data_IF_726918916874
#
_entry.id   IF_726918916874
#
_cell.length_a   1.000
_cell.length_b   1.000
_cell.length_c   1.000
_cell.angle_alpha   90.00
_cell.angle_beta   90.00
_cell.angle_gamma   90.00
#
_symmetry.space_group_name_H-M   'P 1'
#
loop_
_entity.id
_entity.type
_entity.pdbx_description
1 polymer ?
#
# COMPACT_ATOMS: atom_id res chain seq x y z
N UNK A 1 10.29 -30.72 10.74
CA UNK A 1 10.66 -30.62 8.82
C UNK A 1 9.80 -29.56 8.12
N UNK A 2 7.90 -29.62 8.48
CA UNK A 2 7.09 -29.40 7.63
C UNK A 2 6.90 -28.01 7.90
N UNK A 3 7.18 -27.34 9.57
CA UNK A 3 6.88 -26.04 9.84
C UNK A 3 7.99 -25.06 9.15
N UNK A 4 9.41 -25.51 8.79
CA UNK A 4 10.39 -24.73 8.01
C UNK A 4 10.06 -24.61 6.55
N UNK A 5 9.24 -25.15 6.01
CA UNK A 5 8.45 -25.35 5.07
C UNK A 5 7.53 -24.33 4.51
N UNK A 6 6.52 -24.17 5.29
CA UNK A 6 5.39 -23.43 5.14
C UNK A 6 6.04 -22.02 5.79
N UNK A 7 7.22 -21.80 6.87
CA UNK A 7 7.59 -20.39 7.03
C UNK A 7 8.48 -19.86 5.96
N UNK A 8 9.22 -20.52 5.05
CA UNK A 8 10.09 -20.24 3.79
C UNK A 8 8.69 -19.96 2.70
N UNK A 9 7.69 -20.37 2.85
CA UNK A 9 6.70 -19.89 1.73
C UNK A 9 6.07 -18.67 2.10
N UNK A 10 5.86 -18.43 3.15
CA UNK A 10 5.43 -16.98 4.20
C UNK A 10 5.89 -15.74 3.61
N UNK A 11 7.72 -16.10 4.09
CA UNK A 11 8.60 -15.07 3.82
C UNK A 11 8.91 -15.20 2.04
N UNK A 12 8.79 -15.79 1.20
CA UNK A 12 8.56 -15.93 -0.30
C UNK A 12 7.88 -14.91 -0.63
N UNK A 13 6.14 -15.44 -0.40
CA UNK A 13 5.09 -14.48 -0.70
C UNK A 13 4.81 -13.11 -0.07
N UNK A 14 5.50 -12.85 1.13
CA UNK A 14 5.71 -11.29 1.68
C UNK A 14 6.40 -10.58 0.47
N UNK A 15 8.03 -11.04 0.77
CA UNK A 15 8.98 -10.35 -0.49
C UNK A 15 8.59 -9.98 -2.12
N UNK A 16 7.88 -11.20 -2.30
CA UNK A 16 6.95 -10.86 -3.64
C UNK A 16 5.95 -9.92 -3.53
N UNK A 17 4.78 -9.69 -2.39
CA UNK A 17 3.83 -8.40 -2.40
C UNK A 17 4.91 -7.20 -2.02
N UNK A 18 5.81 -7.35 -1.06
CA UNK A 18 6.59 -6.22 -1.24
C UNK A 18 6.70 -5.47 -2.87
N UNK A 19 7.60 -6.43 -3.06
CA UNK A 19 7.84 -6.16 -4.36
C UNK A 19 7.14 -5.51 -5.57
N UNK A 20 5.88 -6.26 -5.49
CA UNK A 20 4.67 -5.79 -6.60
C UNK A 20 4.05 -4.43 -6.03
N UNK A 21 4.14 -3.81 -4.83
CA UNK A 21 3.61 -2.57 -4.56
C UNK A 21 4.62 -2.10 -4.45
N UNK A 22 6.01 -1.83 -4.27
CA UNK A 22 7.11 -0.98 -4.90
C UNK A 22 6.99 -0.85 -6.45
N UNK A 23 6.57 -1.78 -7.54
CA UNK A 23 6.31 -1.68 -8.42
C UNK A 23 5.23 -0.49 -9.19
N UNK A 24 4.13 -0.84 -8.17
CA UNK A 24 3.27 -0.59 -8.55
C UNK A 24 2.56 0.95 -8.19
N UNK A 25 3.87 1.54 -7.12
CA UNK A 25 4.04 3.08 -6.35
C UNK A 25 4.53 3.33 -7.68
N UNK A 26 6.47 2.64 -8.13
CA UNK A 26 7.19 3.77 -9.07
C UNK A 26 6.25 4.05 -10.37
N UNK A 27 5.60 3.14 -10.77
CA UNK A 27 4.73 3.17 -12.33
C UNK A 27 3.48 4.84 -12.06
N UNK A 28 2.91 4.32 -10.98
CA UNK A 28 2.14 5.02 -10.60
C UNK A 28 3.07 7.18 -10.16
N UNK A 29 4.03 7.07 -9.89
CA UNK A 29 4.82 8.18 -10.01
C UNK A 29 5.27 8.53 -11.38
N UNK A 30 5.98 7.51 -12.33
CA UNK A 30 6.22 7.76 -13.96
C UNK A 30 5.01 8.56 -14.58
N UNK A 31 3.87 8.39 -14.15
CA UNK A 31 2.31 8.92 -15.17
C UNK A 31 2.21 10.12 -14.25
N UNK A 32 2.71 10.47 -13.26
CA UNK A 32 1.96 11.86 -12.74
C UNK A 32 3.06 12.97 -13.00
N UNK A 33 3.65 13.07 -14.08
CA UNK A 33 4.56 14.21 -14.29
C UNK A 33 3.20 15.84 -15.27
N UNK A 34 2.21 15.18 -15.75
CA UNK A 34 1.00 16.15 -16.11
C UNK A 34 -0.29 16.29 -15.41
N UNK A 35 -0.40 17.15 -14.49
CA UNK A 35 -2.08 17.40 -14.69
C UNK A 35 -2.06 18.70 -13.48
N UNK A 36 -2.15 20.09 -13.55
CA UNK A 36 -3.24 21.10 -13.76
C UNK A 36 -3.90 21.02 -12.61
N UNK A 37 -4.07 21.43 -11.39
CA UNK A 37 -4.38 21.94 -10.51
C UNK A 37 -6.21 22.62 -10.40
N UNK A 38 -7.15 21.32 -10.26
CA UNK A 38 -8.41 21.30 -10.52
C UNK A 38 -8.96 21.02 -8.98
N UNK A 39 -9.97 21.82 -8.56
CA UNK A 39 -9.73 21.82 -6.76
C UNK A 39 -11.04 20.93 -7.33
N UNK A 40 -10.09 19.31 -6.57
CA UNK A 40 -10.96 18.12 -6.19
C UNK A 40 -11.12 17.97 -4.75
N UNK A 41 -12.34 17.94 -4.69
CA UNK A 41 -13.28 17.74 -3.24
C UNK A 41 -12.41 16.48 -2.44
N UNK A 42 -11.37 17.01 -1.75
CA UNK A 42 -10.82 15.72 -1.19
C UNK A 42 -11.34 15.11 0.01
N UNK A 43 -11.68 13.56 0.38
CA UNK A 43 -11.93 13.08 1.40
C UNK A 43 -11.23 11.81 1.94
N UNK A 44 -11.44 11.80 3.03
CA UNK A 44 -10.66 10.46 3.81
C UNK A 44 -12.37 10.31 4.46
N UNK A 45 -12.74 8.84 4.54
CA UNK A 45 -14.11 7.84 4.98
C UNK A 45 -13.26 6.89 5.33
N UNK A 46 -13.98 6.70 6.60
CA UNK A 46 -13.52 5.91 7.66
C UNK A 46 -14.31 4.48 7.48
N UNK A 47 -14.69 3.48 6.93
CA UNK A 47 -15.43 2.61 7.32
C UNK A 47 -14.86 1.39 8.15
N UNK A 48 -14.82 1.52 9.44
CA UNK A 48 -14.22 1.09 10.15
C UNK A 48 -12.75 0.92 10.32
N UNK A 49 -12.11 -0.11 9.95
CA UNK A 49 -10.59 -0.46 9.83
C UNK A 49 -9.84 -0.10 8.07
N UNK A 50 -11.05 0.06 7.42
CA UNK A 50 -10.66 0.20 5.85
C UNK A 50 -10.83 1.37 6.15
N UNK A 51 -9.42 2.50 5.46
CA UNK A 51 -9.86 3.71 4.78
C UNK A 51 -10.08 4.03 3.52
N UNK A 52 -11.38 4.58 2.77
CA UNK A 52 -11.63 4.98 1.77
C UNK A 52 -11.09 6.48 1.31
N UNK A 53 -10.09 6.36 0.47
CA UNK A 53 -9.93 7.82 0.39
C UNK A 53 -9.72 8.18 -1.57
N UNK A 54 -10.81 9.03 -1.30
CA UNK A 54 -11.60 9.38 -2.87
C UNK A 54 -11.09 10.70 -3.10
N UNK A 55 -11.03 11.40 -4.46
CA UNK A 55 -10.38 12.89 -4.47
C UNK A 55 -9.30 13.27 -4.62
N UNK A 56 -8.31 12.58 -3.79
CA UNK A 56 -7.11 12.46 -3.81
C UNK A 56 -6.49 11.99 -5.43
N UNK A 57 -5.89 13.16 -6.11
CA UNK A 57 -4.78 12.45 -7.68
C UNK A 57 -3.92 11.28 -7.17
N UNK A 58 -2.94 10.93 -7.74
CA UNK A 58 -1.97 9.75 -8.15
C UNK A 58 -1.22 10.40 -6.46
N UNK A 59 -0.75 11.09 -6.27
CA UNK A 59 -0.14 11.33 -4.63
C UNK A 59 -0.82 11.16 -3.46
N UNK A 60 -2.01 11.06 -3.29
CA UNK A 60 -2.97 10.57 -1.91
C UNK A 60 -3.24 9.21 -2.01
N UNK A 61 -3.25 8.62 -3.12
CA UNK A 61 -3.48 7.05 -3.29
C UNK A 61 -1.96 6.17 -3.39
N UNK A 62 -0.94 6.96 -3.29
CA UNK A 62 0.05 6.51 -2.89
C UNK A 62 0.14 6.85 -1.13
N UNK A 63 0.20 7.69 -0.89
CA UNK A 63 0.11 7.96 0.63
C UNK A 63 -0.49 7.07 1.49
N UNK A 64 -1.80 6.80 0.98
CA UNK A 64 -2.70 5.89 1.60
C UNK A 64 -2.09 3.84 1.49
N UNK A 65 -1.67 3.82 0.39
CA UNK A 65 -0.16 2.72 -0.44
C UNK A 65 0.55 2.51 0.84
N UNK A 66 1.18 3.60 0.91
CA UNK A 66 2.76 3.86 2.46
C UNK A 66 1.83 3.41 3.36
N UNK A 67 0.63 4.19 4.00
CA UNK A 67 -0.08 4.02 5.32
C UNK A 67 -0.20 2.55 5.37
N UNK A 68 -1.05 1.79 4.36
CA UNK A 68 -1.67 0.22 4.37
C UNK A 68 -0.34 -0.80 4.66
N UNK A 69 0.71 -0.46 3.62
CA UNK A 69 2.07 -1.17 4.48
C UNK A 69 2.62 -1.29 5.70
N UNK A 70 2.91 0.47 5.82
CA UNK A 70 3.40 0.48 7.23
C UNK A 70 1.96 -0.08 8.37
N UNK A 71 1.17 0.15 8.06
CA UNK A 71 -0.10 -0.75 9.03
C UNK A 71 0.06 -2.74 9.19
N UNK A 72 0.49 -3.10 7.86
CA UNK A 72 0.55 -3.99 7.89
C UNK A 72 1.73 -4.54 8.15
N UNK A 73 3.28 -3.73 8.47
CA UNK A 73 4.30 -4.07 9.14
C UNK A 73 4.69 -4.52 10.60
N UNK A 74 3.56 -3.31 11.04
CA UNK A 74 3.08 -2.96 12.41
C UNK A 74 2.63 -4.41 12.86
N UNK A 75 1.29 -4.76 11.64
CA UNK A 75 0.62 -5.89 12.22
C UNK A 75 1.44 -6.78 12.49
N UNK A 76 2.69 -7.39 11.19
CA UNK A 76 3.73 -8.31 11.32
C UNK A 76 4.32 -8.33 12.52
N UNK A 77 5.24 -7.16 13.08
CA UNK A 77 6.00 -7.02 13.90
C UNK A 77 5.27 -6.90 15.64
N UNK A 78 3.75 -6.81 15.63
CA UNK A 78 2.88 -7.34 16.84
C UNK A 78 2.58 -8.68 17.10
N UNK A 79 2.18 -9.48 15.96
CA UNK A 79 1.80 -10.74 15.98
C UNK A 79 2.91 -11.86 15.98
N UNK A 80 4.09 -11.38 14.98
CA UNK A 80 5.42 -12.64 15.02
C UNK A 80 6.47 -12.24 16.25
#
# INVERSE_FOLDING_TARGET
MQTLLIQNLGWIFLIIGILLVCISAMSAFRNSEGNETHTQSKGIILLGPIPIVWGYGKKGWMIAGVLGIILVFVWILYFL
#
